data_IF_077156974200
#
_entry.id   IF_077156974200
#
_cell.length_a   1.000
_cell.length_b   1.000
_cell.length_c   1.000
_cell.angle_alpha   90.00
_cell.angle_beta   90.00
_cell.angle_gamma   90.00
#
_symmetry.space_group_name_H-M   'P 1'
#
loop_
_entity.id
_entity.type
_entity.pdbx_description
1 polymer ?
#
# COMPACT_ATOMS: atom_id res chain seq x y z
N UNK A 1 5.73 -18.28 -15.32
CA UNK A 1 4.91 -16.86 -15.02
C UNK A 1 4.55 -17.00 -14.05
N UNK A 2 4.79 -16.56 -12.86
CA UNK A 2 3.72 -16.45 -11.59
C UNK A 2 3.06 -15.51 -11.74
N UNK A 3 1.04 -15.26 -11.44
CA UNK A 3 0.83 -14.69 -11.14
C UNK A 3 0.35 -14.09 -9.62
N UNK A 4 0.02 -13.14 -9.36
CA UNK A 4 -0.29 -12.61 -8.52
C UNK A 4 -1.94 -11.66 -8.76
N UNK A 5 -2.43 -12.17 -7.55
CA UNK A 5 -4.06 -11.91 -7.55
C UNK A 5 -4.23 -10.71 -6.28
N UNK A 6 -4.70 -9.36 -7.06
CA UNK A 6 -4.90 -8.46 -5.80
C UNK A 6 -6.67 -8.71 -5.35
N UNK A 7 -6.23 -8.93 -4.26
CA UNK A 7 -7.60 -9.43 -3.36
C UNK A 7 -8.35 -8.09 -2.47
N UNK A 8 -7.68 -6.77 -2.96
CA UNK A 8 -8.88 -5.71 -2.85
C UNK A 8 -9.46 -5.40 -4.08
N UNK A 9 -9.42 -5.42 -5.35
CA UNK A 9 -10.13 -5.45 -6.43
C UNK A 9 -11.04 -6.91 -7.15
N UNK A 10 -10.13 -8.26 -6.95
CA UNK A 10 -11.30 -9.35 -6.84
C UNK A 10 -11.22 -10.04 -5.54
N UNK A 11 -12.35 -10.76 -5.43
CA UNK A 11 -13.19 -11.39 -4.71
C UNK A 11 -13.37 -10.79 -3.68
N UNK A 12 -14.29 -9.45 -3.95
CA UNK A 12 -14.98 -8.54 -2.94
C UNK A 12 -15.98 -8.95 -2.20
N UNK A 13 -16.73 -9.78 -2.86
CA UNK A 13 -17.77 -10.28 -2.39
C UNK A 13 -17.93 -11.43 -1.33
N UNK A 14 -16.76 -11.55 -0.93
CA UNK A 14 -15.71 -12.21 0.62
C UNK A 14 -15.42 -11.02 2.01
N UNK A 15 -15.75 -11.69 2.59
CA UNK A 15 -14.81 -11.03 3.71
C UNK A 15 -13.34 -11.03 3.40
N UNK A 16 -12.57 -10.02 4.19
CA UNK A 16 -11.06 -9.50 3.33
C UNK A 16 -10.08 -10.88 3.90
N UNK A 17 -10.69 -11.05 5.04
CA UNK A 17 -9.56 -12.20 5.81
C UNK A 17 -10.25 -13.70 5.29
N UNK A 18 -11.31 -13.87 4.42
CA UNK A 18 -11.23 -15.28 3.27
C UNK A 18 -10.76 -15.20 1.97
N UNK A 19 -10.46 -13.92 1.51
CA UNK A 19 -10.14 -13.84 0.49
C UNK A 19 -8.69 -14.72 0.08
N UNK A 20 -7.48 -14.74 0.67
CA UNK A 20 -6.55 -14.76 0.68
C UNK A 20 -7.19 -17.01 0.13
N UNK A 21 -7.63 -17.60 1.29
CA UNK A 21 -7.93 -18.99 0.69
C UNK A 21 -8.91 -18.78 -0.66
N UNK A 22 -9.88 -17.78 -0.55
CA UNK A 22 -10.23 -18.25 -1.84
C UNK A 22 -9.56 -17.97 -2.84
N UNK A 23 -8.49 -17.30 -3.03
CA UNK A 23 -7.16 -16.97 -4.33
C UNK A 23 -6.51 -18.38 -4.34
N UNK A 24 -6.25 -19.29 -2.93
CA UNK A 24 -5.47 -20.68 -3.23
C UNK A 24 -6.81 -21.60 -3.88
N UNK A 25 -7.92 -21.50 -3.36
CA UNK A 25 -8.77 -22.43 -4.31
C UNK A 25 -8.79 -22.53 -5.75
N UNK A 26 -9.26 -20.87 -6.35
CA UNK A 26 -8.97 -20.58 -7.83
C UNK A 26 -7.72 -21.11 -8.46
N UNK A 27 -6.61 -21.80 -7.51
CA UNK A 27 -5.41 -22.37 -8.04
C UNK A 27 -4.23 -21.03 -8.05
N UNK A 28 -4.39 -19.91 -7.12
CA UNK A 28 -2.97 -19.12 -7.23
C UNK A 28 -2.38 -19.50 -6.02
N UNK A 29 -1.25 -19.02 -6.14
CA UNK A 29 -0.18 -19.18 -5.22
C UNK A 29 0.72 -17.81 -4.41
N UNK A 30 0.36 -17.12 -5.11
CA UNK A 30 0.53 -14.96 -4.88
C UNK A 30 -0.75 -14.33 -4.42
N UNK A 31 -0.75 -13.59 -3.62
CA UNK A 31 -1.75 -12.30 -3.46
C UNK A 31 -0.84 -10.96 -3.06
N UNK A 32 -1.82 -9.96 -3.89
CA UNK A 32 -1.54 -9.01 -3.26
C UNK A 32 -2.57 -7.97 -2.62
N UNK A 33 -2.66 -7.14 -1.43
CA UNK A 33 -3.49 -6.30 -1.36
C UNK A 33 -2.89 -4.85 -1.17
N UNK A 34 -4.43 -3.71 -1.25
CA UNK A 34 -4.32 -2.99 -1.20
C UNK A 34 -4.11 -2.43 0.65
N UNK A 35 -3.99 -1.59 1.01
CA UNK A 35 -3.81 -1.74 2.57
C UNK A 35 -5.02 -2.11 3.21
N UNK A 36 -5.04 -3.33 4.04
CA UNK A 36 -6.49 -3.85 4.31
C UNK A 36 -6.46 -3.42 5.55
N UNK A 37 -6.24 -2.04 6.27
CA UNK A 37 -6.76 -1.79 7.55
C UNK A 37 -7.74 -0.34 7.32
N UNK A 38 -8.62 0.02 8.62
CA UNK A 38 -9.37 1.57 8.68
C UNK A 38 -8.44 2.39 8.80
N UNK A 39 -7.30 2.24 9.72
CA UNK A 39 -6.34 3.24 10.11
C UNK A 39 -4.93 2.91 9.69
N UNK A 40 -3.85 4.21 9.96
CA UNK A 40 -2.59 3.54 9.52
C UNK A 40 -2.04 2.77 10.77
N UNK A 41 -2.40 2.68 11.42
CA UNK A 41 -1.97 2.33 12.91
C UNK A 41 -2.96 1.39 13.24
N UNK A 42 -3.15 -0.12 12.91
CA UNK A 42 -4.41 -0.98 13.20
C UNK A 42 -3.62 -1.39 14.83
N UNK A 43 -4.46 -2.50 15.22
CA UNK A 43 -4.29 -3.03 16.27
C UNK A 43 -3.31 -4.09 15.96
N UNK A 44 -2.55 -4.84 17.07
CA UNK A 44 -1.94 -5.63 16.87
C UNK A 44 -2.66 -7.41 16.81
N UNK A 45 -3.84 -7.19 16.84
CA UNK A 45 -4.75 -7.82 16.99
C UNK A 45 -5.31 -8.48 15.49
N UNK A 46 -5.37 -7.13 14.54
CA UNK A 46 -6.15 -6.96 13.80
C UNK A 46 -4.94 -7.39 12.60
N UNK A 47 -3.56 -6.72 12.96
CA UNK A 47 -2.34 -7.28 12.01
C UNK A 47 -2.22 -8.58 12.07
N UNK A 48 -2.51 -9.09 13.18
CA UNK A 48 -2.39 -10.82 13.38
C UNK A 48 -3.10 -11.22 12.64
N UNK A 49 -4.41 -11.31 12.71
CA UNK A 49 -5.49 -11.59 12.10
C UNK A 49 -5.20 -11.70 10.54
N UNK A 50 -5.29 -10.50 10.04
CA UNK A 50 -4.55 -10.52 8.42
C UNK A 50 -3.32 -11.44 8.31
N UNK A 51 -2.10 -11.55 9.33
CA UNK A 51 -1.27 -12.42 8.76
C UNK A 51 -1.45 -13.65 8.74
N UNK A 52 -2.70 -14.13 9.76
CA UNK A 52 -2.94 -15.15 9.77
C UNK A 52 -3.70 -15.72 8.66
N UNK A 53 -4.69 -14.67 7.93
CA UNK A 53 -5.48 -15.20 6.50
C UNK A 53 -4.21 -15.54 5.77
N UNK A 54 -3.22 -14.69 5.35
CA UNK A 54 -2.16 -15.28 4.40
C UNK A 54 -1.55 -16.45 4.79
N UNK A 55 -1.33 -16.75 6.11
CA UNK A 55 -0.38 -17.81 6.64
C UNK A 55 -1.11 -19.58 6.43
N UNK A 56 -2.37 -19.21 7.31
CA UNK A 56 -3.26 -20.20 6.82
C UNK A 56 -3.85 -20.73 5.62
N UNK A 57 -3.89 -19.99 4.67
CA UNK A 57 -4.12 -19.66 3.48
C UNK A 57 -3.40 -20.94 2.48
N UNK A 58 -2.26 -20.92 2.50
CA UNK A 58 -0.87 -21.44 2.40
C UNK A 58 -0.60 -20.37 1.16
N UNK A 59 -0.69 -18.74 0.99
CA UNK A 59 -0.25 -17.83 -0.13
C UNK A 59 0.81 -16.94 0.28
N UNK A 60 1.58 -16.45 -1.02
CA UNK A 60 2.44 -15.47 -0.48
C UNK A 60 2.21 -14.22 -0.91
N UNK A 61 2.14 -13.26 0.14
CA UNK A 61 2.08 -11.93 -0.27
C UNK A 61 3.45 -11.23 -0.90
N UNK A 62 3.07 -11.16 -1.82
CA UNK A 62 4.03 -10.71 -2.93
C UNK A 62 3.65 -8.89 -3.02
N UNK A 63 2.94 -8.23 -2.80
CA UNK A 63 2.53 -6.99 -2.77
C UNK A 63 1.82 -6.65 -1.65
N UNK A 64 2.03 -5.25 -0.77
CA UNK A 64 1.32 -4.33 -0.18
C UNK A 64 1.21 -2.87 -0.54
N UNK A 65 0.20 -2.38 -0.29
CA UNK A 65 0.06 -0.76 -0.14
C UNK A 65 0.66 -0.25 0.89
N UNK A 66 0.81 0.83 1.11
CA UNK A 66 1.13 1.66 1.92
C UNK A 66 -0.31 2.25 2.31
N UNK A 67 -0.74 2.68 3.44
CA UNK A 67 -2.18 3.39 3.46
C UNK A 67 -2.35 4.43 2.72
N UNK A 68 -3.31 4.54 1.83
CA UNK A 68 -3.42 5.49 0.81
C UNK A 68 -4.74 6.21 1.35
N UNK A 69 -5.22 6.43 2.05
CA UNK A 69 -6.69 7.26 2.65
C UNK A 69 -8.22 6.06 2.27
N UNK A 70 -9.00 7.06 1.62
CA UNK A 70 -10.23 6.79 1.89
C UNK A 70 -10.56 6.45 0.13
N UNK A 71 -9.39 5.19 -0.59
CA UNK A 71 -9.32 5.08 -1.69
C UNK A 71 -10.85 5.05 -2.72
N UNK A 72 -11.75 3.79 -2.28
CA UNK A 72 -13.44 4.44 -2.79
C UNK A 72 -13.75 5.99 -3.02
N UNK A 73 -13.59 6.49 -2.15
CA UNK A 73 -14.06 8.06 -1.62
C UNK A 73 -13.27 9.38 -2.53
N UNK A 74 -12.04 8.52 -3.56
CA UNK A 74 -11.42 9.37 -4.31
C UNK A 74 -10.34 9.70 -4.14
N UNK A 75 -9.80 9.02 -2.98
CA UNK A 75 -7.81 9.27 -2.51
C UNK A 75 -7.41 8.42 -2.80
N UNK A 76 -6.06 9.16 -3.34
CA UNK A 76 -5.15 8.04 -4.30
C UNK A 76 -3.99 8.36 -3.40
N UNK A 77 -3.65 7.83 -2.08
CA UNK A 77 -2.31 8.24 -1.73
C UNK A 77 -2.43 9.20 -0.61
N UNK A 78 -1.20 9.60 0.37
CA UNK A 78 -1.22 10.12 1.24
C UNK A 78 0.20 10.72 1.27
N UNK A 79 1.18 9.80 1.01
CA UNK A 79 2.70 10.49 0.63
C UNK A 79 3.08 12.18 0.32
N UNK A 80 2.17 12.79 -0.53
CA UNK A 80 2.18 14.17 -0.65
C UNK A 80 1.21 14.94 0.17
N UNK A 81 0.61 14.67 1.15
CA UNK A 81 -0.34 15.35 1.72
C UNK A 81 0.32 15.42 3.11
N UNK A 82 0.37 17.33 3.12
CA UNK A 82 0.46 17.52 4.35
C UNK A 82 0.10 17.49 5.23
N UNK A 83 -1.23 18.19 5.65
CA UNK A 83 -2.20 17.49 6.81
C UNK A 83 -2.16 15.92 7.20
N UNK A 84 -2.23 15.30 6.54
CA UNK A 84 -1.85 13.56 6.47
C UNK A 84 -0.71 13.16 6.81
N UNK A 85 0.80 13.75 6.86
CA UNK A 85 1.68 13.47 6.69
C UNK A 85 2.46 12.39 7.82
N UNK A 86 1.81 12.83 9.41
CA UNK A 86 2.22 11.96 10.31
C UNK A 86 1.39 10.17 10.14
N UNK A 87 0.43 10.63 9.62
CA UNK A 87 -0.69 9.25 9.53
C UNK A 87 0.27 8.23 8.55
N UNK A 88 0.86 8.52 7.08
CA UNK A 88 2.02 7.60 6.46
C UNK A 88 3.07 7.99 7.26
N UNK A 89 3.43 8.46 8.17
CA UNK A 89 5.17 7.90 8.61
C UNK A 89 4.83 6.80 9.46
N UNK A 90 3.51 7.29 10.62
CA UNK A 90 3.42 6.24 11.34
C UNK A 90 2.95 4.89 10.63
N UNK A 91 2.71 4.77 9.62
CA UNK A 91 2.38 3.60 9.27
C UNK A 91 3.33 2.67 8.63
N UNK A 92 4.58 3.06 8.55
CA UNK A 92 5.59 2.88 7.96
C UNK A 92 6.11 1.16 9.05
N UNK A 93 6.45 1.64 10.12
CA UNK A 93 6.73 0.43 10.89
C UNK A 93 5.53 -0.63 10.99
N UNK A 94 4.14 -0.56 10.87
CA UNK A 94 3.35 -1.32 10.39
C UNK A 94 3.69 -2.15 8.97
N UNK A 95 3.25 -1.29 8.15
CA UNK A 95 4.04 -2.44 6.72
C UNK A 95 4.93 -2.66 6.97
N UNK A 96 6.12 -2.14 7.28
CA UNK A 96 7.71 -2.73 7.48
C UNK A 96 7.08 -4.21 8.18
N UNK A 97 6.90 -4.21 9.15
CA UNK A 97 6.14 -5.44 10.26
C UNK A 97 5.82 -6.99 9.48
N UNK A 98 4.29 -6.01 8.75
CA UNK A 98 3.74 -7.25 8.35
C UNK A 98 4.28 -7.82 7.07
N UNK A 99 5.27 -7.27 6.47
CA UNK A 99 6.34 -7.19 5.56
C UNK A 99 7.54 -8.56 5.92
N UNK A 100 7.97 -7.72 6.82
CA UNK A 100 8.71 -9.15 7.61
C UNK A 100 8.49 -10.38 7.64
N UNK A 101 7.41 -10.17 8.59
CA UNK A 101 6.52 -11.53 9.02
C UNK A 101 5.98 -12.50 7.88
N UNK A 102 5.72 -12.08 6.70
CA UNK A 102 4.96 -12.23 6.05
C UNK A 102 6.26 -12.65 4.37
N UNK A 103 7.27 -12.21 4.25
CA UNK A 103 7.92 -12.22 3.51
C UNK A 103 7.78 -11.45 2.45
N UNK A 104 7.01 -10.35 2.45
CA UNK A 104 6.86 -9.47 1.30
C UNK A 104 7.98 -8.22 1.25
N UNK A 105 8.67 -8.07 -0.05
CA UNK A 105 9.68 -7.20 -0.22
C UNK A 105 9.03 -6.11 -1.49
N UNK A 106 8.03 -5.72 -1.91
CA UNK A 106 7.45 -4.91 -2.78
C UNK A 106 6.19 -4.26 -1.66
N UNK A 107 6.31 -2.62 -1.28
CA UNK A 107 5.06 -1.75 -1.15
C UNK A 107 4.92 -0.75 -1.61
N UNK A 108 3.72 -0.83 -2.28
CA UNK A 108 3.38 0.08 -3.39
C UNK A 108 2.74 1.83 -2.31
N UNK A 109 3.68 2.94 -2.73
CA UNK A 109 3.05 4.52 -1.75
C UNK A 109 2.50 5.31 -3.00
N UNK A 110 1.27 4.67 -3.17
CA UNK A 110 0.27 5.82 -3.66
C UNK A 110 0.92 7.62 -3.31
N UNK A 111 0.85 8.29 -4.40
CA UNK A 111 1.57 9.77 -3.88
C UNK A 111 0.80 10.34 -3.46
N UNK A 112 -0.72 10.28 -3.40
CA UNK A 112 -1.64 11.70 -3.16
C UNK A 112 -1.93 12.86 -3.94
N UNK A 113 -3.42 12.77 -3.99
CA UNK A 113 -3.21 13.74 -4.93
C UNK A 113 -3.32 15.23 -4.78
N UNK A 114 -3.28 15.88 -5.46
CA UNK A 114 -3.33 17.89 -5.34
C UNK A 114 -3.90 17.94 -4.09
N UNK A 115 -3.96 19.19 -3.13
CA UNK A 115 -4.73 19.23 -2.63
C UNK A 115 -5.06 21.56 -2.26
N UNK A 116 -6.40 21.28 -2.45
CA UNK A 116 -6.63 22.39 -2.53
C UNK A 116 -6.18 23.86 -1.54
N UNK A 117 -5.74 24.59 -1.97
CA UNK A 117 -4.88 25.35 -1.34
C UNK A 117 -3.12 25.61 -0.84
N UNK A 118 -2.79 24.03 -1.06
CA UNK A 118 -1.33 23.50 -1.18
C UNK A 118 -0.63 24.14 -2.46
N UNK A 119 0.05 24.32 -2.30
CA UNK A 119 1.32 24.78 -3.98
C UNK A 119 1.39 22.91 -4.04
N UNK A 120 1.92 22.83 -5.21
CA UNK A 120 2.19 21.73 -5.95
C UNK A 120 3.92 21.68 -5.32
N UNK A 121 4.91 22.57 -5.42
CA UNK A 121 6.12 22.34 -4.75
C UNK A 121 6.38 22.17 -3.32
N UNK A 122 5.30 22.08 -2.73
CA UNK A 122 5.22 22.15 -1.05
C UNK A 122 5.17 20.69 -1.01
N UNK A 123 4.25 20.02 -1.49
CA UNK A 123 3.36 18.75 -1.74
C UNK A 123 4.42 17.65 -2.33
N UNK A 124 5.56 18.30 -2.96
CA UNK A 124 6.42 17.51 -3.80
C UNK A 124 7.45 17.42 -3.07
N UNK A 125 7.65 18.81 -2.14
CA UNK A 125 9.08 18.41 -1.22
C UNK A 125 8.83 17.24 -0.01
N UNK A 126 7.25 17.49 0.71
CA UNK A 126 7.05 16.67 1.31
C UNK A 126 7.41 15.28 1.23
N UNK A 127 6.35 14.81 0.05
CA UNK A 127 6.45 13.88 -1.15
C UNK A 127 7.97 12.64 -0.85
N UNK A 128 8.53 13.85 -1.19
CA UNK A 128 10.38 13.28 -1.30
C UNK A 128 10.47 13.01 0.43
N UNK A 129 10.60 13.87 1.05
CA UNK A 129 10.78 13.23 2.35
C UNK A 129 10.24 12.22 2.74
N UNK A 130 8.56 11.93 2.72
CA UNK A 130 8.30 10.83 3.14
C UNK A 130 8.22 9.29 2.30
N UNK A 131 9.12 9.41 1.36
CA UNK A 131 9.73 8.50 0.23
C UNK A 131 10.54 7.90 0.41
N UNK A 132 11.90 8.76 1.13
CA UNK A 132 13.02 8.42 1.73
C UNK A 132 12.92 7.86 3.35
N UNK A 133 11.84 8.25 4.11
CA UNK A 133 11.62 7.75 5.13
C UNK A 133 10.88 6.35 4.79
N UNK A 134 9.97 6.14 4.11
CA UNK A 134 9.65 4.45 3.73
C UNK A 134 10.58 3.79 2.97
N UNK A 135 11.69 4.37 2.00
CA UNK A 135 12.67 3.46 1.51
C UNK A 135 13.84 3.29 3.13
N UNK A 136 14.10 3.77 3.83
CA UNK A 136 14.51 3.43 4.61
C UNK A 136 13.92 2.27 5.85
N UNK A 137 12.79 3.17 5.92
CA UNK A 137 11.91 1.87 7.03
C UNK A 137 11.56 0.71 6.44
N UNK A 138 11.60 -0.06 5.21
CA UNK A 138 11.22 -1.18 4.15
C UNK A 138 13.28 -1.70 3.99
N UNK A 139 13.61 -0.70 3.74
CA UNK A 139 14.92 -1.03 3.05
C UNK A 139 16.07 -2.51 4.09
N UNK A 140 15.24 -2.12 5.99
CA UNK A 140 16.01 -2.70 6.47
C UNK A 140 15.39 -4.21 6.94
N UNK A 141 14.38 -4.23 5.76
CA UNK A 141 14.17 -6.04 5.51
C UNK A 141 14.08 -6.21 4.36
N UNK A 142 14.84 -5.58 3.39
CA UNK A 142 15.27 -5.65 2.11
C UNK A 142 13.85 -5.82 0.84
N UNK A 143 13.22 -4.49 1.67
CA UNK A 143 11.81 -4.38 0.83
C UNK A 143 12.11 -3.28 -0.08
N UNK A 144 11.01 -2.83 -0.95
CA UNK A 144 11.30 -1.47 -2.14
C UNK A 144 10.17 -0.74 -2.20
N UNK A 145 10.31 0.35 -1.98
CA UNK A 145 9.10 1.16 -1.85
C UNK A 145 9.13 1.27 -3.72
N UNK A 146 7.82 1.04 -4.33
CA UNK A 146 6.72 1.36 -5.38
C UNK A 146 6.71 2.69 -5.74
N UNK A 147 6.27 3.23 -6.84
CA UNK A 147 5.29 4.75 -6.64
C UNK A 147 4.95 4.38 -8.22
N UNK A 148 3.61 4.26 -8.29
CA UNK A 148 2.69 3.76 -8.84
C UNK A 148 2.11 5.16 -9.52
N UNK A 149 2.13 5.48 -11.05
CA UNK A 149 1.48 6.54 -11.75
C UNK A 149 -0.08 5.62 -12.23
N UNK A 150 -0.73 6.40 -11.97
CA UNK A 150 -2.10 6.47 -11.90
C UNK A 150 -2.99 7.21 -12.81
N UNK A 151 -3.93 6.42 -13.80
CA UNK A 151 -4.34 7.16 -14.88
C UNK A 151 -5.54 7.25 -14.01
N UNK A 152 -6.49 7.79 -15.48
CA UNK A 152 -8.14 8.02 -14.63
C UNK A 152 -8.11 9.16 -13.71
N UNK A 153 -7.32 9.56 -12.94
CA UNK A 153 -7.03 9.93 -11.48
C UNK A 153 -6.98 11.60 -11.56
N UNK A 154 -8.08 12.81 -11.93
CA UNK A 154 -7.85 14.01 -12.49
C UNK A 154 -6.89 15.17 -11.66
N UNK A 155 -7.05 14.79 -10.66
CA UNK A 155 -5.86 15.47 -9.35
C UNK A 155 -4.39 14.45 -8.73
N UNK A 156 -4.45 13.51 -9.57
CA UNK A 156 -3.17 12.84 -9.21
C UNK A 156 -1.83 13.40 -9.78
N UNK A 157 -0.80 13.55 -9.35
CA UNK A 157 0.37 14.34 -10.42
C UNK A 157 1.29 13.21 -11.03
N UNK A 158 1.47 12.06 -10.63
CA UNK A 158 1.98 11.15 -11.39
C UNK A 158 1.37 10.54 -12.52
N UNK A 159 1.20 10.81 -13.51
CA UNK A 159 -0.01 10.21 -14.61
C UNK A 159 1.18 8.97 -15.58
N UNK A 160 2.05 9.06 -15.56
CA UNK A 160 3.17 8.25 -16.58
C UNK A 160 4.78 7.65 -15.73
N UNK A 161 5.06 6.61 -15.95
CA UNK A 161 6.09 6.49 -15.50
C UNK A 161 7.24 7.38 -15.08
N UNK A 162 7.54 8.30 -16.53
CA UNK A 162 8.30 9.70 -16.71
C UNK A 162 8.13 10.48 -15.68
N UNK A 163 7.21 10.32 -14.74
CA UNK A 163 6.68 11.54 -14.06
C UNK A 163 7.12 11.19 -12.41
N UNK A 164 7.37 10.08 -12.30
CA UNK A 164 7.79 8.92 -10.89
C UNK A 164 9.36 9.81 -11.13
N UNK A 165 10.09 10.00 -12.02
CA UNK A 165 11.53 9.85 -12.79
C UNK A 165 12.06 11.52 -12.38
N UNK A 166 11.39 12.34 -11.99
CA UNK A 166 11.80 14.06 -11.67
C UNK A 166 12.05 14.23 -10.58
#
# INVERSE_FOLDING_TARGET
MTYTVNCSILLTELPLLERPAAAKAAGFDAVEFWWPFETSVPSDAQVTEFENAIKDAGVQLTGLNFNAGNMPGGDRGLVSWPARSSEFLDNIDVVAGIGERLGCKAFNALYGNRVDGESAEKQDAIGAENLASAAEGVARIGGTVLLEPVSGAPKYPLLKAADASR
#
